data_IF_332927486307
#
_entry.id   IF_332927486307
#
_cell.length_a   1.000
_cell.length_b   1.000
_cell.length_c   1.000
_cell.angle_alpha   90.00
_cell.angle_beta   90.00
_cell.angle_gamma   90.00
#
_symmetry.space_group_name_H-M   'P 1'
#
loop_
_entity.id
_entity.type
_entity.pdbx_description
1 polymer ?
#
# COMPACT_ATOMS: atom_id res chain seq x y z
N UNK A 1 -4.69 14.14 2.45
CA UNK A 1 -5.51 13.42 1.34
C UNK A 1 -4.04 12.40 1.26
N UNK A 2 -5.03 10.52 1.09
CA UNK A 2 -4.16 10.10 0.68
C UNK A 2 -4.55 9.25 -0.90
N UNK A 3 -4.02 9.29 -1.89
CA UNK A 3 -3.96 8.62 -3.25
C UNK A 3 -3.78 7.41 -3.48
N UNK A 4 -4.01 5.74 -3.93
CA UNK A 4 -3.29 5.12 -4.42
C UNK A 4 -3.64 4.79 -5.79
N UNK A 5 -2.64 4.68 -6.69
CA UNK A 5 -3.09 4.24 -8.25
C UNK A 5 -1.99 3.03 -8.32
N UNK A 6 -3.03 2.24 -9.29
CA UNK A 6 -2.34 0.02 -9.65
C UNK A 6 -2.94 0.88 -11.16
N UNK A 7 -1.87 0.10 -12.32
CA UNK A 7 -2.42 -0.19 -13.20
C UNK A 7 -1.48 -1.13 -13.55
N UNK A 8 -2.20 -2.36 -14.17
CA UNK A 8 -1.93 -3.69 -15.10
C UNK A 8 -1.82 -3.93 -16.39
N UNK A 9 -2.50 -3.37 -17.47
CA UNK A 9 -3.11 -3.04 -18.23
C UNK A 9 -2.33 -2.06 -19.52
N UNK A 10 -1.37 -1.41 -18.90
CA UNK A 10 -1.15 -0.28 -19.46
C UNK A 10 0.64 -0.57 -20.33
N UNK A 11 1.02 -1.87 -19.94
CA UNK A 11 2.02 -2.69 -20.25
C UNK A 11 3.40 -2.21 -19.31
N UNK A 12 2.98 -1.72 -18.48
CA UNK A 12 3.97 -1.09 -17.30
C UNK A 12 3.12 -2.01 -15.70
N UNK A 13 4.00 -2.39 -15.03
CA UNK A 13 2.90 -3.10 -13.57
C UNK A 13 3.35 -1.03 -12.84
N UNK A 14 2.75 -0.97 -12.83
CA UNK A 14 2.46 0.79 -11.73
C UNK A 14 2.00 0.89 -10.22
N UNK A 15 2.45 1.08 -9.36
CA UNK A 15 1.82 1.20 -8.01
C UNK A 15 2.62 2.64 -7.47
N UNK A 16 1.45 3.09 -7.12
CA UNK A 16 1.69 4.76 -6.36
C UNK A 16 0.94 4.80 -5.33
N UNK A 17 1.71 5.35 -4.12
CA UNK A 17 0.33 5.96 -2.99
C UNK A 17 1.52 6.93 -3.07
N UNK A 18 0.10 7.96 -2.34
CA UNK A 18 0.41 9.39 -2.32
C UNK A 18 -0.12 10.22 -0.95
N UNK A 19 0.33 10.39 -0.18
CA UNK A 19 -0.46 10.83 1.64
C UNK A 19 0.44 12.68 1.34
N UNK A 20 -0.80 13.79 0.85
CA UNK A 20 -0.78 14.83 1.26
C UNK A 20 -1.15 15.62 2.34
N UNK A 21 -0.82 16.46 3.07
CA UNK A 21 -0.86 17.47 4.13
C UNK A 21 0.24 18.25 5.01
N UNK A 22 -0.41 19.17 5.43
CA UNK A 22 0.73 20.33 6.29
C UNK A 22 1.23 21.11 5.75
N UNK A 23 1.44 21.28 3.90
CA UNK A 23 2.26 21.88 3.25
C UNK A 23 3.34 20.68 2.82
N UNK A 24 3.05 19.46 3.03
CA UNK A 24 4.24 18.21 2.55
C UNK A 24 3.39 17.39 1.71
N UNK A 25 3.95 16.57 0.84
CA UNK A 25 3.84 15.22 0.78
C UNK A 25 5.02 14.17 0.30
N UNK A 26 4.03 12.86 0.49
CA UNK A 26 5.08 11.78 0.15
C UNK A 26 4.68 10.83 -0.80
N UNK A 27 5.23 10.35 -1.57
CA UNK A 27 4.98 9.77 -2.59
C UNK A 27 5.57 8.03 -2.37
N UNK A 28 5.27 7.22 -2.45
CA UNK A 28 6.25 5.84 -2.26
C UNK A 28 5.56 4.60 -4.38
N UNK A 29 6.50 4.66 -5.14
CA UNK A 29 6.42 4.45 -6.03
C UNK A 29 6.91 2.95 -5.87
N UNK A 30 6.31 1.76 -6.56
CA UNK A 30 6.48 0.86 -6.12
C UNK A 30 7.13 0.10 -5.26
N UNK A 31 6.67 0.49 -4.02
CA UNK A 31 7.51 0.34 -2.54
C UNK A 31 8.78 -0.32 -2.68
N UNK A 32 9.38 0.88 -3.75
CA UNK A 32 11.13 0.94 -3.74
C UNK A 32 11.44 2.23 -4.00
N UNK A 33 10.80 3.55 -4.17
CA UNK A 33 11.03 4.69 -4.19
C UNK A 33 10.09 5.67 -3.45
N UNK A 34 10.93 6.52 -2.36
CA UNK A 34 9.98 7.35 -1.60
C UNK A 34 10.01 8.63 -1.89
N UNK A 35 9.94 9.96 -2.52
CA UNK A 35 9.85 10.77 -2.58
C UNK A 35 9.09 11.71 -1.83
N UNK A 36 10.41 12.58 -0.68
CA UNK A 36 9.56 13.30 -0.13
C UNK A 36 9.44 15.04 -0.52
N UNK A 37 7.75 15.66 -0.94
CA UNK A 37 7.97 16.97 -1.34
C UNK A 37 7.58 17.88 0.07
N UNK A 38 9.00 18.35 0.69
CA UNK A 38 8.66 19.54 1.56
C UNK A 38 9.84 20.65 0.91
N UNK A 39 9.48 21.84 0.29
CA UNK A 39 10.49 22.52 -0.31
C UNK A 39 11.43 21.51 -1.41
N UNK A 40 12.73 21.24 -1.26
CA UNK A 40 13.19 20.68 -2.36
C UNK A 40 13.06 19.38 -2.46
N UNK A 41 12.48 18.31 -3.70
CA UNK A 41 12.39 17.25 -3.07
C UNK A 41 13.53 16.36 -3.00
N UNK A 42 13.34 15.24 -2.32
CA UNK A 42 14.17 14.29 -1.96
C UNK A 42 13.76 13.13 -1.78
N UNK A 43 14.55 12.37 -2.53
CA UNK A 43 14.69 11.06 -3.08
C UNK A 43 15.00 9.59 -2.55
N UNK A 44 14.32 9.11 -1.71
CA UNK A 44 15.06 7.44 -1.16
C UNK A 44 14.58 6.35 -1.76
N UNK A 45 15.76 5.57 -2.04
CA UNK A 45 15.84 4.84 -3.01
C UNK A 45 16.42 3.18 -1.82
N UNK A 46 15.01 2.19 -2.11
CA UNK A 46 15.49 1.35 -0.98
C UNK A 46 17.11 0.54 -1.96
N UNK A 47 17.91 -0.33 -1.12
CA UNK A 47 19.06 -1.01 -1.94
C UNK A 47 18.73 -2.47 -2.85
N UNK A 48 19.80 -2.12 -3.73
CA UNK A 48 19.49 -2.75 -5.13
C UNK A 48 19.12 -4.06 -5.09
N UNK A 49 19.77 -5.04 -3.41
CA UNK A 49 19.41 -6.27 -3.23
C UNK A 49 18.48 -6.80 -2.60
N UNK A 50 17.55 -5.94 -2.04
CA UNK A 50 16.18 -6.31 -1.15
C UNK A 50 15.80 -7.60 -1.61
N UNK A 51 15.72 -8.53 -1.00
CA UNK A 51 14.18 -9.95 -1.57
C UNK A 51 13.03 -8.85 -1.73
N UNK A 52 12.35 -9.74 -2.40
CA UNK A 52 10.69 -9.12 -3.10
C UNK A 52 10.13 -9.52 -1.50
N UNK A 53 10.42 -10.51 -1.07
CA UNK A 53 9.67 -11.18 0.28
C UNK A 53 9.10 -10.04 1.33
N UNK A 54 10.75 -9.26 1.41
CA UNK A 54 11.03 -8.23 2.45
C UNK A 54 10.19 -7.10 1.87
N UNK A 55 10.38 -7.00 0.50
CA UNK A 55 9.93 -5.60 -0.35
C UNK A 55 8.49 -5.39 -0.16
N UNK A 56 7.74 -6.85 -0.36
CA UNK A 56 6.22 -6.62 -0.51
C UNK A 56 5.40 -6.74 1.07
N UNK A 57 6.46 -6.76 2.05
CA UNK A 57 5.96 -7.07 3.32
C UNK A 57 5.84 -8.40 3.95
N UNK A 58 6.39 -9.42 2.80
CA UNK A 58 5.81 -10.82 3.51
C UNK A 58 6.87 -11.18 4.69
N UNK A 59 7.77 -10.90 4.63
CA UNK A 59 8.61 -11.63 6.05
C UNK A 59 7.95 -10.80 7.13
N UNK A 60 7.48 -9.05 7.01
CA UNK A 60 6.98 -8.34 8.35
C UNK A 60 6.08 -9.30 8.91
N UNK A 61 5.04 -9.18 7.54
CA UNK A 61 3.79 -10.54 8.09
C UNK A 61 3.62 -11.64 8.96
N UNK A 62 4.64 -12.22 8.26
CA UNK A 62 4.87 -13.55 9.03
C UNK A 62 5.34 -13.42 10.57
N UNK A 63 6.72 -12.45 10.17
CA UNK A 63 7.05 -12.11 11.92
C UNK A 63 6.33 -11.46 12.55
N UNK A 64 5.51 -10.54 12.24
CA UNK A 64 4.15 -10.18 13.26
C UNK A 64 2.95 -11.88 14.06
N UNK A 65 3.06 -12.48 12.99
CA UNK A 65 2.70 -13.70 13.02
C UNK A 65 2.74 -14.51 13.99
N UNK A 66 4.33 -15.26 13.80
CA UNK A 66 5.19 -15.61 14.81
C UNK A 66 4.80 -15.17 15.75
N UNK A 67 5.24 -13.43 16.74
CA UNK A 67 5.37 -13.19 17.68
C UNK A 67 3.81 -12.66 18.39
N UNK A 68 2.86 -12.85 17.69
CA UNK A 68 1.38 -13.14 18.06
C UNK A 68 1.58 -14.22 18.59
N UNK A 69 1.93 -15.34 17.76
CA UNK A 69 1.28 -16.96 18.48
C UNK A 69 2.74 -16.84 19.96
N UNK A 70 3.68 -16.65 19.43
CA UNK A 70 4.60 -16.97 20.76
C UNK A 70 4.42 -15.83 22.03
N UNK A 71 3.62 -14.80 21.90
CA UNK A 71 2.81 -14.06 22.98
C UNK A 71 1.77 -14.43 23.15
N UNK A 72 0.89 -15.50 22.76
CA UNK A 72 -0.24 -16.16 23.07
C UNK A 72 -1.59 -15.32 23.03
N UNK A 73 -0.82 -14.20 21.85
CA UNK A 73 -1.84 -13.19 21.13
C UNK A 73 -3.22 -14.05 20.29
N UNK A 74 -4.31 -13.45 20.17
CA UNK A 74 -5.11 -13.39 19.38
C UNK A 74 -5.46 -12.55 18.48
N UNK A 75 -4.96 -12.13 16.75
CA UNK A 75 -5.04 -10.89 16.11
C UNK A 75 -6.91 -11.15 15.84
N UNK A 76 -7.00 -10.02 15.80
CA UNK A 76 -8.27 -9.60 15.30
C UNK A 76 -8.22 -9.52 13.56
N UNK A 77 -9.46 -10.30 13.03
CA UNK A 77 -9.37 -10.08 11.43
C UNK A 77 -10.66 -9.16 11.07
N UNK A 78 -10.91 -7.97 11.97
CA UNK A 78 -12.16 -7.07 11.77
C UNK A 78 -11.30 -6.31 10.80
N UNK A 79 -10.01 -5.55 10.61
CA UNK A 79 -9.37 -4.75 10.27
C UNK A 79 -9.35 -5.73 8.21
N UNK A 80 -9.35 -6.83 8.06
CA UNK A 80 -9.52 -7.13 7.02
C UNK A 80 -10.63 -7.50 6.76
N UNK A 81 -12.17 -7.57 7.32
CA UNK A 81 -13.10 -7.58 7.04
C UNK A 81 -13.46 -5.91 6.92
N UNK A 82 -13.24 -5.26 7.07
CA UNK A 82 -13.29 -3.71 6.94
C UNK A 82 -12.88 -3.16 5.52
N UNK A 83 -11.41 -3.33 5.03
CA UNK A 83 -11.04 -3.25 3.65
C UNK A 83 -11.65 -3.95 2.93
N UNK A 84 -12.08 -5.41 3.16
CA UNK A 84 -12.74 -5.72 2.28
C UNK A 84 -14.47 -5.14 1.91
N UNK A 85 -14.93 -4.81 3.11
CA UNK A 85 -16.22 -3.86 2.57
C UNK A 85 -15.87 -2.65 1.76
N UNK A 86 -14.92 -2.00 1.96
CA UNK A 86 -14.73 -0.98 1.30
C UNK A 86 -14.10 -1.31 -0.13
N UNK A 87 -12.98 -2.50 -0.49
CA UNK A 87 -13.17 -2.94 -1.66
C UNK A 87 -14.83 -2.97 -2.43
N UNK A 88 -15.77 -4.03 -1.69
CA UNK A 88 -16.84 -3.78 -2.21
C UNK A 88 -17.84 -2.85 -2.63
N UNK A 89 -17.63 -2.13 -1.89
CA UNK A 89 -18.50 -0.39 -2.06
C UNK A 89 -17.90 0.14 -2.99
N UNK A 90 -16.16 -0.07 -3.40
CA UNK A 90 -15.65 0.51 -4.99
C UNK A 90 -16.13 -0.51 -6.40
N UNK A 91 -16.27 -1.46 -5.69
CA UNK A 91 -16.58 -2.75 -7.36
C UNK A 91 -17.93 -2.24 -7.52
N UNK A 92 -18.79 -1.90 -6.54
CA UNK A 92 -20.37 -1.62 -6.67
C UNK A 92 -20.55 -0.27 -7.29
N UNK A 93 -19.82 0.32 -7.04
CA UNK A 93 -19.89 1.86 -7.63
C UNK A 93 -19.36 1.95 -9.67
N UNK A 94 -18.10 1.08 -9.39
CA UNK A 94 -17.81 1.02 -10.67
C UNK A 94 -18.71 0.02 -11.75
N UNK A 95 -19.59 -0.81 -11.11
CA UNK A 95 -20.41 -1.49 -12.11
C UNK A 95 -21.56 -0.47 -12.36
N UNK A 96 -22.02 -0.28 -11.41
CA UNK A 96 -22.93 0.90 -11.52
C UNK A 96 -23.53 2.18 -12.42
N UNK A 97 -21.58 2.15 -12.68
CA UNK A 97 -21.22 3.28 -13.91
C UNK A 97 -20.64 3.12 -14.92
N UNK A 98 -20.75 1.72 -15.26
CA UNK A 98 -20.51 0.63 -16.62
C UNK A 98 -21.44 0.77 -17.18
N UNK A 99 -23.19 0.85 -16.62
CA UNK A 99 -24.12 0.04 -17.03
C UNK A 99 -24.74 1.49 -17.69
N UNK A 100 -24.18 2.50 -17.76
CA UNK A 100 -24.85 3.99 -18.00
C UNK A 100 -24.28 4.51 -19.80
#
# INVERSE_FOLDING_TARGET
VAIGMMNRLSGSTEEILEVSGQDTKRQVVNLAEIVDHKGQPSVRRRGDWVPVARQRGIEQVVLSFLDAVRAGKVLSARDALATHELCERVVRAAQERGLG
#
